data_IF_585088276267
#
_entry.id   IF_585088276267
#
_cell.length_a   1.000
_cell.length_b   1.000
_cell.length_c   1.000
_cell.angle_alpha   90.00
_cell.angle_beta   90.00
_cell.angle_gamma   90.00
#
_symmetry.space_group_name_H-M   'P 1'
#
loop_
_entity.id
_entity.type
_entity.pdbx_description
1 polymer ?
#
# COMPACT_ATOMS: atom_id res chain seq x y z
N UNK A 1 25.87 25.02 12.25
CA UNK A 1 26.67 24.11 12.85
C UNK A 1 25.62 23.02 12.44
N UNK A 2 26.38 21.98 11.80
CA UNK A 2 26.84 21.10 11.14
C UNK A 2 25.33 20.03 11.37
N UNK A 3 24.35 19.87 10.89
CA UNK A 3 23.95 18.45 10.91
C UNK A 3 24.08 16.95 11.18
N UNK A 4 25.23 16.95 11.45
CA UNK A 4 25.75 15.31 10.88
C UNK A 4 25.99 14.86 12.16
N UNK A 5 25.64 15.64 13.55
CA UNK A 5 25.58 14.96 14.91
C UNK A 5 24.32 14.18 15.06
N UNK A 6 23.00 14.30 14.46
CA UNK A 6 21.93 13.16 14.57
C UNK A 6 21.98 12.43 14.35
N UNK A 7 22.86 12.22 13.05
CA UNK A 7 23.04 11.34 11.57
C UNK A 7 23.68 10.02 12.56
N UNK A 8 24.85 10.28 13.37
CA UNK A 8 25.63 9.53 14.22
C UNK A 8 25.27 8.85 15.04
N UNK A 9 23.85 9.52 15.52
CA UNK A 9 22.79 8.62 16.73
C UNK A 9 22.37 7.06 16.38
N UNK A 10 22.30 7.38 15.00
CA UNK A 10 20.99 6.09 14.52
C UNK A 10 21.89 5.24 13.70
N UNK A 11 23.07 5.29 13.05
CA UNK A 11 23.42 4.75 12.16
C UNK A 11 24.91 4.83 12.47
N UNK A 12 25.41 3.37 12.33
CA UNK A 12 26.75 3.31 12.42
C UNK A 12 27.91 3.52 11.29
N UNK A 13 29.25 3.59 12.25
CA UNK A 13 30.22 4.07 10.90
C UNK A 13 29.57 3.39 9.55
N UNK A 14 29.74 1.46 9.47
CA UNK A 14 29.55 1.04 8.26
C UNK A 14 28.73 1.20 7.76
N UNK A 15 27.23 1.72 8.33
CA UNK A 15 25.77 1.97 7.90
C UNK A 15 26.12 3.46 6.69
N UNK A 16 26.32 4.14 7.40
CA UNK A 16 27.08 5.87 7.47
C UNK A 16 27.77 5.58 5.58
N UNK A 17 29.10 5.27 5.94
CA UNK A 17 29.83 4.46 4.55
C UNK A 17 28.99 3.74 3.70
N UNK A 18 28.14 2.56 3.58
CA UNK A 18 27.84 2.37 2.22
C UNK A 18 26.58 3.01 1.90
N UNK A 19 25.85 4.09 2.90
CA UNK A 19 24.49 5.05 2.14
C UNK A 19 25.98 5.93 1.43
N UNK A 20 26.90 6.55 1.45
CA UNK A 20 27.86 7.16 0.69
C UNK A 20 28.36 6.71 -0.16
N UNK A 21 28.51 5.77 -0.24
CA UNK A 21 29.42 5.30 -1.36
C UNK A 21 28.00 4.66 -2.53
N UNK A 22 26.70 4.36 -1.95
CA UNK A 22 25.70 4.43 -3.03
C UNK A 22 25.11 5.93 -3.40
N UNK A 23 25.14 6.59 -2.95
CA UNK A 23 25.03 8.09 -3.31
C UNK A 23 25.94 8.43 -4.09
N UNK A 24 27.46 7.94 -3.92
CA UNK A 24 28.33 8.15 -5.34
C UNK A 24 28.42 6.89 -6.49
N UNK A 25 27.55 6.68 -6.07
CA UNK A 25 27.07 5.25 -7.77
C UNK A 25 28.20 4.59 -7.55
N UNK A 26 29.06 4.00 -6.56
CA UNK A 26 29.85 3.04 -6.61
C UNK A 26 29.01 1.65 -6.16
N UNK A 27 29.50 0.43 -6.40
CA UNK A 27 29.26 -0.64 -6.16
C UNK A 27 29.59 -1.12 -5.18
N UNK A 28 27.97 -1.89 -4.08
CA UNK A 28 28.47 -2.43 -3.48
C UNK A 28 28.46 -3.83 -3.01
N UNK A 29 29.47 -4.16 -2.05
CA UNK A 29 29.49 -5.70 -1.75
C UNK A 29 27.91 -6.67 -1.50
N UNK A 30 27.92 -7.97 -1.72
CA UNK A 30 26.81 -8.20 -0.79
C UNK A 30 26.31 -8.07 1.12
N UNK A 31 27.58 -8.27 1.15
CA UNK A 31 27.35 -7.75 2.60
C UNK A 31 26.38 -6.02 3.14
N UNK A 32 27.34 -5.37 2.39
CA UNK A 32 26.82 -3.94 2.17
C UNK A 32 25.51 -3.24 1.59
N UNK A 33 24.96 -4.75 0.60
CA UNK A 33 23.94 -4.36 -0.25
C UNK A 33 22.17 -5.24 1.09
N UNK A 34 22.96 -5.93 1.65
CA UNK A 34 22.15 -6.46 2.65
C UNK A 34 21.79 -5.15 4.28
N UNK A 35 23.47 -4.34 4.11
CA UNK A 35 22.81 -3.28 5.44
C UNK A 35 21.74 -2.53 4.96
N UNK A 36 21.74 -2.32 3.55
CA UNK A 36 20.68 -1.42 2.71
C UNK A 36 19.52 -1.58 3.03
N UNK A 37 19.02 -2.79 3.28
CA UNK A 37 17.75 -3.64 3.18
C UNK A 37 17.18 -3.45 4.36
N UNK A 38 18.11 -4.29 5.18
CA UNK A 38 17.99 -4.62 6.79
C UNK A 38 18.52 -4.27 8.01
N UNK A 39 18.97 -2.89 7.51
CA UNK A 39 19.26 -2.37 8.91
C UNK A 39 19.00 -0.90 8.72
N UNK A 40 19.76 -0.24 7.42
CA UNK A 40 19.57 1.43 7.08
C UNK A 40 18.53 1.61 7.18
N UNK A 41 17.41 0.76 6.03
CA UNK A 41 16.12 0.71 6.14
C UNK A 41 15.32 1.04 7.30
N UNK A 42 15.20 0.15 8.10
CA UNK A 42 14.29 -0.13 9.12
C UNK A 42 14.66 1.21 10.06
N UNK A 43 15.90 2.23 9.76
CA UNK A 43 15.77 3.18 11.14
C UNK A 43 15.85 4.47 10.37
N UNK A 44 16.33 4.72 9.16
CA UNK A 44 15.46 5.51 8.46
C UNK A 44 14.02 5.97 8.37
N UNK A 45 13.14 4.69 8.50
CA UNK A 45 12.23 4.59 8.75
C UNK A 45 11.45 4.95 9.93
N UNK A 46 12.17 4.32 11.08
CA UNK A 46 11.59 4.99 12.64
C UNK A 46 12.02 5.99 13.30
N UNK A 47 13.22 6.94 12.30
CA UNK A 47 13.56 8.32 12.99
C UNK A 47 12.27 9.09 12.16
N UNK A 48 11.74 9.27 11.87
CA UNK A 48 11.31 10.11 10.69
C UNK A 48 11.58 11.08 10.06
N UNK A 49 12.81 10.81 9.68
CA UNK A 49 14.18 11.69 8.63
C UNK A 49 13.65 11.31 7.15
N UNK A 50 11.95 11.15 7.07
CA UNK A 50 11.65 10.83 5.89
C UNK A 50 10.93 12.07 5.50
N UNK A 51 10.77 12.90 5.89
CA UNK A 51 10.11 14.25 5.01
C UNK A 51 10.73 14.36 3.26
N UNK A 52 12.33 13.95 3.49
CA UNK A 52 12.45 13.75 2.61
C UNK A 52 12.45 12.45 1.46
N UNK A 53 11.45 11.59 1.02
CA UNK A 53 11.29 10.99 0.32
C UNK A 53 12.58 10.40 -0.79
N UNK A 54 12.86 11.49 -1.61
CA UNK A 54 14.37 11.66 -2.18
C UNK A 54 15.15 10.31 -1.87
N UNK A 55 15.97 10.42 -0.60
CA UNK A 55 16.90 10.18 0.33
C UNK A 55 16.95 8.51 0.31
N UNK A 56 15.23 8.08 0.26
CA UNK A 56 15.30 6.38 0.23
C UNK A 56 15.21 5.91 -1.04
N UNK A 57 14.56 7.10 -2.38
CA UNK A 57 14.42 6.25 -3.81
C UNK A 57 15.99 6.12 -4.16
N UNK A 58 17.00 7.32 -3.65
CA UNK A 58 18.75 7.01 -3.96
C UNK A 58 19.08 6.18 -3.36
N UNK A 59 19.00 5.39 -2.54
CA UNK A 59 19.19 4.22 -1.85
C UNK A 59 18.76 3.15 -2.02
N UNK A 60 17.75 3.09 -2.40
CA UNK A 60 17.01 1.59 -2.86
C UNK A 60 17.58 0.83 -4.24
N UNK A 61 17.83 -0.48 -4.05
CA UNK A 61 18.34 -0.99 -5.07
C UNK A 61 16.82 -0.94 -6.57
N UNK A 62 17.59 -0.98 -7.00
CA UNK A 62 16.37 -0.60 -8.57
C UNK A 62 15.75 -1.99 -8.31
N UNK A 63 14.61 -2.16 -8.49
CA UNK A 63 13.75 -3.16 -7.85
C UNK A 63 13.35 -4.02 -9.36
N UNK A 64 14.15 -5.14 -9.00
CA UNK A 64 13.88 -6.37 -9.96
C UNK A 64 12.54 -6.55 -9.62
N UNK A 65 11.68 -6.36 -10.47
CA UNK A 65 10.27 -6.36 -10.79
C UNK A 65 9.93 -7.64 -10.44
N UNK A 66 9.44 -8.57 -9.60
CA UNK A 66 8.86 -9.97 -9.42
C UNK A 66 7.72 -9.74 -10.42
N UNK A 67 7.94 -10.91 -11.50
CA UNK A 67 6.71 -11.02 -12.42
C UNK A 67 6.01 -11.54 -12.04
N UNK A 68 6.20 -12.79 -11.24
CA UNK A 68 5.21 -13.32 -11.00
C UNK A 68 3.68 -12.97 -9.59
N UNK A 69 3.65 -11.54 -9.76
CA UNK A 69 2.65 -10.82 -8.67
C UNK A 69 1.93 -9.88 -9.61
N UNK A 70 1.98 -10.02 -10.93
CA UNK A 70 1.69 -8.90 -12.32
C UNK A 70 0.36 -9.25 -13.02
N UNK A 71 -0.55 -8.29 -13.15
CA UNK A 71 -1.81 -8.34 -13.66
C UNK A 71 -1.89 -7.86 -14.70
N UNK A 72 -2.11 -8.59 -15.89
CA UNK A 72 -2.43 -7.92 -16.91
C UNK A 72 -4.04 -7.52 -17.54
N UNK A 73 -4.33 -6.31 -17.91
CA UNK A 73 -5.71 -6.50 -17.71
C UNK A 73 -6.34 -5.28 -19.08
N UNK A 74 -6.59 -5.80 -19.80
CA UNK A 74 -7.35 -5.75 -21.08
C UNK A 74 -8.60 -4.35 -21.07
N UNK A 75 -8.82 -3.35 -21.10
CA UNK A 75 -9.49 -2.25 -21.17
C UNK A 75 -10.39 -2.78 -22.57
N UNK A 76 -10.71 -3.82 -23.68
CA UNK A 76 -11.65 -4.20 -24.19
C UNK A 76 -13.19 -4.05 -23.54
N UNK A 77 -13.35 -4.87 -22.18
CA UNK A 77 -14.53 -4.88 -21.29
C UNK A 77 -14.90 -3.49 -20.91
N UNK A 78 -14.87 -2.17 -21.30
CA UNK A 78 -15.37 -0.85 -21.13
C UNK A 78 -15.91 -0.48 -22.32
N UNK A 79 -15.98 -1.23 -23.25
CA UNK A 79 -16.52 -0.46 -24.63
C UNK A 79 -15.65 -0.25 -25.45
N UNK A 80 -13.72 0.10 -25.45
CA UNK A 80 -12.86 1.06 -25.96
C UNK A 80 -12.55 -0.41 -27.46
N UNK A 81 -13.31 -1.57 -27.67
CA UNK A 81 -13.00 -2.68 -29.11
C UNK A 81 -13.22 -1.39 -29.89
N UNK A 82 -12.14 -0.42 -30.38
CA UNK A 82 -12.30 -0.24 -31.51
C UNK A 82 -11.46 -0.99 -32.66
N UNK A 83 -11.70 -1.90 -33.32
CA UNK A 83 -11.19 -3.31 -33.95
C UNK A 83 -9.60 -2.88 -34.40
N UNK A 84 -9.06 -3.47 -33.26
CA UNK A 84 -7.44 -3.51 -33.64
C UNK A 84 -7.07 -4.99 -34.26
N UNK A 85 -6.32 -5.08 -35.25
CA UNK A 85 -5.54 -6.21 -36.16
C UNK A 85 -3.88 -6.15 -35.54
N UNK A 86 -3.74 -5.82 -34.42
CA UNK A 86 -2.17 -6.06 -34.09
C UNK A 86 -1.99 -5.99 -32.43
N UNK A 87 -1.06 -7.22 -32.18
CA UNK A 87 -0.73 -7.28 -30.47
C UNK A 87 -0.79 -6.30 -29.75
N UNK A 88 -1.42 -5.53 -28.74
CA UNK A 88 -1.30 -4.68 -28.02
C UNK A 88 0.22 -4.06 -27.39
N UNK A 89 1.34 -3.71 -27.64
CA UNK A 89 2.69 -2.72 -27.57
C UNK A 89 2.34 -1.77 -26.02
N UNK A 90 0.93 -1.90 -25.34
CA UNK A 90 0.67 -0.67 -24.40
C UNK A 90 0.16 -1.88 -22.97
N UNK A 91 0.44 -2.97 -22.85
CA UNK A 91 0.07 -3.30 -21.38
C UNK A 91 1.28 -2.91 -20.20
N UNK A 92 0.79 -1.91 -19.61
CA UNK A 92 1.36 -1.78 -18.41
C UNK A 92 1.44 -2.75 -17.33
N UNK A 93 2.41 -3.56 -17.22
CA UNK A 93 2.29 -4.32 -16.02
C UNK A 93 2.72 -3.89 -14.67
N UNK A 94 1.68 -3.84 -13.94
CA UNK A 94 1.74 -3.36 -12.60
C UNK A 94 1.72 -4.07 -11.52
N UNK A 95 1.87 -4.09 -9.94
CA UNK A 95 2.14 -4.70 -8.74
C UNK A 95 0.49 -4.61 -8.72
N UNK A 96 0.26 -5.68 -7.77
CA UNK A 96 -1.11 -5.92 -6.94
C UNK A 96 -1.34 -4.64 -5.50
N UNK A 97 -0.41 -4.03 -4.80
CA UNK A 97 -0.11 -3.50 -3.90
C UNK A 97 -0.78 -2.04 -4.62
N UNK A 98 0.21 -1.51 -6.16
CA UNK A 98 -0.20 -0.12 -6.86
C UNK A 98 -1.70 -0.09 -7.09
N UNK A 99 -2.05 -1.46 -7.72
CA UNK A 99 -3.46 -1.61 -8.35
C UNK A 99 -4.72 -1.17 -7.44
N UNK A 100 -4.05 -1.79 -6.03
CA UNK A 100 -4.73 -1.73 -4.49
C UNK A 100 -5.07 0.08 -4.16
N UNK A 101 -3.81 0.66 -4.57
CA UNK A 101 -3.57 2.25 -4.35
C UNK A 101 -4.56 2.76 -5.45
N UNK A 102 -4.52 2.89 -6.80
CA UNK A 102 -5.27 2.84 -7.94
C UNK A 102 -6.68 3.12 -7.83
N UNK A 103 -7.27 2.02 -7.13
CA UNK A 103 -8.51 1.59 -6.71
C UNK A 103 -8.87 2.43 -5.52
N UNK A 104 -8.26 2.69 -4.77
CA UNK A 104 -8.52 3.60 -3.25
C UNK A 104 -8.27 4.91 -3.95
N UNK A 105 -7.21 5.27 -4.68
CA UNK A 105 -7.07 6.73 -5.12
C UNK A 105 -8.07 7.33 -5.95
N UNK A 106 -8.23 6.77 -7.40
CA UNK A 106 -8.94 6.70 -8.66
C UNK A 106 -9.77 6.26 -8.95
N UNK A 107 -10.55 4.87 -9.17
CA UNK A 107 -11.30 4.29 -8.93
C UNK A 107 -11.82 3.33 -8.06
N UNK A 108 -12.48 4.52 -6.78
CA UNK A 108 -12.97 4.18 -5.62
C UNK A 108 -15.01 3.10 -5.96
N UNK A 109 -14.68 3.01 -6.79
CA UNK A 109 -16.04 2.18 -6.66
C UNK A 109 -16.46 1.40 -6.08
N UNK A 110 -17.60 0.80 -5.24
CA UNK A 110 -17.85 0.02 -4.48
C UNK A 110 -17.33 -1.58 -4.58
N UNK A 111 -17.71 -2.08 -5.76
CA UNK A 111 -17.25 -2.93 -5.88
C UNK A 111 -15.91 -3.34 -6.01
N UNK A 112 -14.99 -2.37 -6.24
CA UNK A 112 -13.87 -2.61 -6.94
C UNK A 112 -12.78 -2.91 -5.13
N UNK A 113 -13.30 -2.16 -4.28
CA UNK A 113 -12.77 -1.65 -2.62
C UNK A 113 -13.35 -3.21 -2.34
N UNK A 114 -14.82 -3.57 -2.45
CA UNK A 114 -15.20 -5.03 -1.73
C UNK A 114 -14.49 -6.29 -2.31
N UNK A 115 -13.87 -5.95 -3.30
CA UNK A 115 -12.76 -6.95 -3.76
C UNK A 115 -11.35 -7.04 -3.46
N UNK A 116 -11.25 -6.08 -2.57
CA UNK A 116 -9.72 -5.33 -2.24
C UNK A 116 -8.96 -7.07 -1.04
N UNK A 117 -10.09 -6.96 0.10
CA UNK A 117 -9.63 -8.02 1.42
C UNK A 117 -9.48 -9.63 0.68
N UNK A 118 -10.21 -9.56 -0.67
CA UNK A 118 -10.31 -11.42 -1.00
C UNK A 118 -8.96 -11.42 -1.96
N UNK A 119 -8.53 -9.74 -2.28
CA UNK A 119 -6.98 -10.08 -3.40
C UNK A 119 -6.02 -10.00 -2.24
N UNK A 120 -6.00 -9.82 -0.78
CA UNK A 120 -5.01 -9.56 0.03
C UNK A 120 -5.05 -11.15 0.88
N UNK A 121 -6.05 -11.27 0.59
CA UNK A 121 -5.93 -13.08 1.30
C UNK A 121 -4.91 -14.36 0.21
N UNK A 122 -5.60 -13.94 -1.30
CA UNK A 122 -5.35 -15.17 -2.07
C UNK A 122 -4.18 -14.75 -2.81
N UNK A 123 -3.31 -13.52 -2.22
CA UNK A 123 -2.12 -13.24 -3.11
C UNK A 123 -1.34 -13.13 -1.46
N UNK A 124 -0.01 -13.54 -1.75
CA UNK A 124 1.14 -13.37 -1.12
C UNK A 124 1.91 -11.83 -1.41
N UNK A 125 1.23 -10.73 -0.55
CA UNK A 125 1.66 -9.34 -0.40
C UNK A 125 2.51 -9.11 0.32
N UNK A 126 3.88 -8.47 -0.56
CA UNK A 126 4.90 -7.99 0.85
C UNK A 126 3.99 -6.91 1.71
N UNK A 127 3.87 -7.26 3.23
CA UNK A 127 3.24 -5.95 4.27
C UNK A 127 4.34 -4.40 4.16
N UNK A 128 5.50 -4.93 3.44
CA UNK A 128 6.55 -3.63 3.42
C UNK A 128 6.15 -2.49 2.01
N UNK A 129 6.16 -3.41 0.81
CA UNK A 129 5.55 -2.84 -0.49
C UNK A 129 3.99 -2.23 -0.33
N UNK A 130 3.42 -2.98 0.73
CA UNK A 130 1.98 -2.33 0.59
C UNK A 130 2.12 -0.96 1.81
N UNK A 131 2.37 -0.61 2.52
CA UNK A 131 3.07 0.11 3.84
C UNK A 131 3.44 1.28 2.83
N UNK A 132 4.38 1.39 1.99
CA UNK A 132 5.49 1.94 0.99
C UNK A 132 4.26 2.73 0.12
N UNK A 133 3.43 1.92 -0.60
CA UNK A 133 2.07 2.45 -1.04
C UNK A 133 1.42 3.01 -0.54
N UNK A 134 1.04 2.63 0.61
CA UNK A 134 -0.26 3.17 1.71
C UNK A 134 0.03 4.61 1.79
N UNK A 135 1.92 5.08 2.29
CA UNK A 135 2.00 5.94 2.65
C UNK A 135 2.18 7.35 1.19
N UNK A 136 2.92 6.54 0.53
CA UNK A 136 3.03 7.08 -0.49
C UNK A 136 1.64 7.86 -1.25
N UNK A 137 0.52 7.08 -1.31
CA UNK A 137 -0.94 7.76 -1.78
C UNK A 137 -1.47 8.60 -0.82
N UNK A 138 -1.22 7.92 0.52
CA UNK A 138 -1.80 9.07 1.72
C UNK A 138 -3.22 7.81 1.74
N UNK A 139 -3.30 6.87 1.60
CA UNK A 139 -4.64 5.72 2.10
C UNK A 139 -4.41 4.43 3.13
N UNK A 140 -3.50 5.52 3.82
CA UNK A 140 -3.01 4.06 5.42
C UNK A 140 -4.45 3.77 6.07
N UNK A 141 -5.12 4.58 5.92
CA UNK A 141 -6.36 4.01 6.61
C UNK A 141 -7.43 3.57 6.23
N UNK A 142 -7.45 3.76 4.64
CA UNK A 142 -8.42 2.95 3.98
C UNK A 142 -7.50 1.22 3.46
N UNK A 143 -6.62 1.33 3.38
CA UNK A 143 -5.47 -0.03 3.67
C UNK A 143 -5.78 -0.88 5.01
N UNK A 144 -5.55 0.23 6.07
CA UNK A 144 -5.77 -0.81 7.54
C UNK A 144 -7.19 -1.26 7.45
N UNK A 145 -8.07 -0.33 7.39
CA UNK A 145 -9.59 -1.27 7.42
C UNK A 145 -9.33 -2.37 6.67
N UNK A 146 -9.53 -2.47 5.39
CA UNK A 146 -9.51 -3.63 4.31
C UNK A 146 -8.72 -4.55 4.73
N UNK A 147 -7.26 -4.36 5.29
CA UNK A 147 -6.47 -5.40 5.81
C UNK A 147 -7.18 -6.43 7.10
N UNK A 148 -7.70 -5.40 7.84
CA UNK A 148 -8.56 -5.68 8.96
C UNK A 148 -9.63 -6.55 8.90
N UNK A 149 -10.37 -6.18 7.67
CA UNK A 149 -11.79 -7.03 6.89
C UNK A 149 -10.84 -8.23 6.47
N UNK A 150 -9.54 -8.41 5.81
CA UNK A 150 -8.78 -9.54 4.74
C UNK A 150 -8.61 -10.41 6.33
N UNK A 151 -8.03 -9.66 7.37
CA UNK A 151 -7.89 -11.18 8.47
C UNK A 151 -9.23 -11.05 9.25
N UNK A 152 -10.52 -10.90 9.44
CA UNK A 152 -11.59 -11.30 9.67
C UNK A 152 -11.75 -12.38 8.83
N UNK A 153 -11.98 -12.26 7.66
CA UNK A 153 -12.21 -12.84 6.31
C UNK A 153 -11.54 -14.45 6.63
N UNK A 154 -10.18 -14.25 6.57
CA UNK A 154 -9.40 -15.74 6.56
C UNK A 154 -8.98 -16.28 7.68
N UNK A 155 -9.59 -15.77 8.93
CA UNK A 155 -9.94 -16.39 10.29
C UNK A 155 -8.53 -17.54 10.59
N UNK A 156 -7.55 -17.74 9.85
CA UNK A 156 -6.26 -18.46 10.24
C UNK A 156 -5.34 -17.86 9.68
N UNK A 157 -5.19 -16.81 8.43
CA UNK A 157 -3.90 -16.16 8.13
C UNK A 157 -3.18 -14.91 8.71
N UNK A 158 -2.87 -14.77 9.94
CA UNK A 158 -3.05 -13.55 10.67
C UNK A 158 -1.79 -12.81 9.97
N UNK A 159 -1.20 -12.87 8.85
CA UNK A 159 -0.78 -12.41 8.43
C UNK A 159 -0.22 -10.79 8.14
N UNK A 160 -1.58 -9.74 8.70
CA UNK A 160 -1.74 -8.65 8.54
C UNK A 160 -1.06 -8.41 9.61
N UNK A 161 -1.44 -9.00 10.82
CA UNK A 161 -1.66 -7.79 12.06
C UNK A 161 -0.66 -7.26 12.71
N UNK A 162 1.03 -7.52 12.63
CA UNK A 162 1.77 -6.60 13.30
C UNK A 162 1.44 -5.07 12.05
N UNK A 163 1.58 -5.43 10.58
CA UNK A 163 1.28 -4.08 9.68
C UNK A 163 -0.04 -3.10 10.26
N UNK A 164 -1.23 -3.95 10.34
CA UNK A 164 -2.51 -3.36 11.02
C UNK A 164 -2.18 -2.87 12.54
N UNK A 165 -1.63 -3.48 13.35
CA UNK A 165 -0.96 -2.36 14.92
C UNK A 165 -0.37 -1.51 14.34
N UNK A 166 0.69 -1.70 13.12
CA UNK A 166 1.70 -0.45 13.14
C UNK A 166 0.58 1.19 12.16
N UNK A 167 -0.24 0.88 11.20
CA UNK A 167 -1.03 1.36 10.68
C UNK A 167 -2.51 2.18 11.86
N UNK A 168 -2.77 1.14 12.46
CA UNK A 168 -3.29 2.08 13.82
C UNK A 168 -2.67 3.25 14.65
N UNK A 169 -1.84 2.89 14.98
CA UNK A 169 -0.84 3.53 15.62
C UNK A 169 -0.20 5.24 14.76
N UNK A 170 -0.46 4.89 13.58
CA UNK A 170 -0.17 6.16 12.85
C UNK A 170 -1.04 6.26 11.33
N UNK A 171 -2.10 6.00 11.91
CA UNK A 171 -3.54 6.31 11.13
C UNK A 171 -3.32 8.56 11.19
N UNK A 172 -3.98 8.85 10.13
CA UNK A 172 -4.17 10.30 9.76
C UNK A 172 -5.89 10.37 10.80
N UNK A 173 -5.65 11.39 11.50
CA UNK A 173 -6.71 12.07 11.87
C UNK A 173 -7.62 12.66 11.12
N UNK A 174 -6.93 12.80 9.66
CA UNK A 174 -8.25 13.23 8.77
C UNK A 174 -9.39 12.36 8.89
N UNK A 175 -11.15 12.98 8.32
CA UNK A 175 -11.33 11.65 8.22
C UNK A 175 -12.09 11.50 6.76
N UNK A 176 -11.61 10.31 5.89
CA UNK A 176 -11.48 10.62 4.73
C UNK A 176 -13.36 9.15 4.35
N UNK A 177 -13.46 9.80 2.81
CA UNK A 177 -14.65 8.65 2.33
C UNK A 177 -13.70 7.17 1.74
N UNK A 178 -14.21 6.17 2.35
CA UNK A 178 -14.15 4.86 1.84
C UNK A 178 -15.16 5.13 0.78
N UNK A 179 -14.77 5.04 -0.74
CA UNK A 179 -15.91 5.00 -1.83
C UNK A 179 -15.90 6.28 -2.84
N UNK A 180 -16.77 6.38 -3.61
CA UNK A 180 -16.82 7.96 -3.78
C UNK A 180 -17.73 8.56 -3.50
N UNK A 181 -17.05 10.04 -3.50
CA UNK A 181 -17.69 10.89 -2.99
C UNK A 181 -18.86 11.51 -4.47
N UNK A 182 -19.44 12.12 -3.24
CA UNK A 182 -20.98 12.42 -4.29
C UNK A 182 -21.33 14.06 -3.27
N UNK A 183 -22.69 14.09 -3.93
CA UNK A 183 -23.41 15.66 -2.95
C UNK A 183 -23.18 15.57 -1.47
N UNK A 184 -23.66 16.54 -1.38
CA UNK A 184 -23.91 16.94 0.43
C UNK A 184 -24.47 16.06 1.36
N UNK A 185 -25.64 15.63 0.34
CA UNK A 185 -26.95 15.25 0.94
C UNK A 185 -26.15 13.67 1.29
N UNK A 186 -25.46 12.87 -0.27
CA UNK A 186 -25.20 11.68 0.21
C UNK A 186 -23.86 11.76 1.23
N UNK A 187 -23.08 12.70 1.84
CA UNK A 187 -22.12 12.91 2.38
C UNK A 187 -22.49 12.55 4.21
N UNK A 188 -24.08 13.69 4.08
CA UNK A 188 -25.22 13.46 4.81
C UNK A 188 -25.73 11.99 5.91
N UNK A 189 -25.97 11.60 4.81
CA UNK A 189 -26.12 9.97 4.66
C UNK A 189 -25.47 8.98 5.12
N UNK A 190 -24.09 8.85 4.47
CA UNK A 190 -22.83 8.36 4.73
C UNK A 190 -22.23 8.54 6.39
N UNK A 191 -22.55 9.35 6.67
CA UNK A 191 -22.01 9.70 7.82
C UNK A 191 -23.14 9.43 9.07
N UNK A 192 -24.05 9.47 8.77
CA UNK A 192 -25.19 9.13 9.89
C UNK A 192 -24.98 7.22 9.82
N UNK A 193 -24.76 6.51 8.46
CA UNK A 193 -25.02 5.38 8.36
C UNK A 193 -23.85 4.37 8.33
N UNK A 194 -22.86 4.96 8.39
CA UNK A 194 -21.01 4.31 8.79
C UNK A 194 -21.03 3.73 9.95
N UNK A 195 -20.72 2.36 9.59
CA UNK A 195 -20.51 1.25 10.67
C UNK A 195 -19.52 1.96 11.43
N UNK A 196 -19.48 1.33 12.66
CA UNK A 196 -18.71 1.55 14.15
C UNK A 196 -17.00 1.07 13.82
N UNK A 197 -16.50 0.00 13.01
CA UNK A 197 -15.55 -0.38 12.40
C UNK A 197 -14.81 0.54 11.53
N UNK A 198 -15.45 1.22 10.99
CA UNK A 198 -15.40 2.41 9.46
C UNK A 198 -14.77 3.55 10.33
N UNK A 199 -15.66 3.28 11.18
CA UNK A 199 -15.61 4.50 11.96
C UNK A 199 -14.49 5.01 12.60
N UNK A 200 -13.81 3.95 13.07
CA UNK A 200 -11.97 3.47 14.08
C UNK A 200 -11.28 3.25 13.91
N UNK A 201 -11.61 3.97 12.10
CA UNK A 201 -10.38 4.36 10.97
C UNK A 201 -10.71 5.25 10.33
N UNK A 202 -11.40 6.34 11.51
CA UNK A 202 -11.46 7.63 10.80
C UNK A 202 -11.93 7.66 8.73
N UNK A 203 -13.23 6.39 8.30
CA UNK A 203 -13.17 6.27 7.38
C UNK A 203 -14.65 6.78 7.64
N UNK A 204 -15.73 7.26 6.21
CA UNK A 204 -16.75 7.36 6.23
C UNK A 204 -16.94 6.44 4.94
N UNK A 205 -18.56 5.60 5.09
CA UNK A 205 -18.42 4.65 3.87
C UNK A 205 -19.69 3.41 4.42
N UNK A 206 -20.51 2.78 3.48
CA UNK A 206 -21.45 2.04 3.89
C UNK A 206 -20.78 0.69 3.29
N UNK A 207 -19.67 0.23 4.09
CA UNK A 207 -19.25 -1.11 3.64
C UNK A 207 -19.27 -2.24 4.68
N UNK A 208 -20.53 -2.81 4.98
CA UNK A 208 -20.68 -3.81 6.14
C UNK A 208 -20.02 -5.14 5.98
N UNK A 209 -19.94 -5.57 7.39
CA UNK A 209 -18.84 -7.27 7.09
C UNK A 209 -19.48 -8.41 6.66
N UNK A 210 -21.11 -8.30 6.94
CA UNK A 210 -21.87 -8.95 6.17
C UNK A 210 -21.66 -9.30 4.60
N UNK A 211 -21.51 -8.10 3.53
CA UNK A 211 -21.34 -7.46 2.61
C UNK A 211 -19.88 -8.43 2.04
N UNK A 212 -18.95 -8.26 2.90
CA UNK A 212 -17.66 -8.69 2.74
C UNK A 212 -16.77 -10.34 3.00
N UNK A 213 -18.21 -10.58 3.92
CA UNK A 213 -18.29 -12.63 4.20
C UNK A 213 -19.10 -12.79 2.78
N UNK A 214 -20.89 -12.43 2.31
CA UNK A 214 -21.27 -13.01 1.27
C UNK A 214 -20.25 -13.03 0.21
N UNK A 215 -19.56 -11.85 0.14
CA UNK A 215 -18.61 -12.13 -1.16
C UNK A 215 -17.27 -13.19 -1.34
N UNK A 216 -16.93 -13.19 0.28
CA UNK A 216 -15.60 -14.51 0.45
C UNK A 216 -16.01 -15.38 -0.02
N UNK A 217 -17.26 -15.90 0.39
CA UNK A 217 -17.94 -17.41 0.13
C UNK A 217 -18.29 -17.59 -1.40
N UNK A 218 -18.64 -16.28 -2.21
CA UNK A 218 -18.60 -16.76 -3.71
C UNK A 218 -17.06 -16.94 -4.12
N UNK A 219 -16.07 -16.21 -3.36
CA UNK A 219 -14.97 -16.33 -4.34
C UNK A 219 -13.56 -17.53 -3.64
N UNK A 220 -14.44 -17.50 -2.33
CA UNK A 220 -13.40 -18.75 -1.28
C UNK A 220 -13.08 -20.14 -2.00
N UNK A 221 -13.77 -20.72 -3.10
CA UNK A 221 -13.56 -21.70 -4.43
C UNK A 221 -12.42 -21.58 -4.68
#
# INVERSE_FOLDING_TARGET
>A
MLPNQNISRILGAVEIKTIEKRLKGKTLKQTERNYLSRSIRPKLLAAKILTDAKILDRIQRPNKKNYDRMISYNLAKYGYELVQTKENKKQQIISLTELIALILTKRSSIRYIEAIPILLIKNEIDPFELLEVASKYDIKNKIGYLLETADMIAKEKKQFRDLIKYLKRHKTEKILTLGEEKDEEYMEFIEKTTPKRLKKWNLLGRFFDDDFFRLAEVYSC
#
